data_IF_193089559510
#
_entry.id   IF_193089559510
#
_cell.length_a   1.000
_cell.length_b   1.000
_cell.length_c   1.000
_cell.angle_alpha   90.00
_cell.angle_beta   90.00
_cell.angle_gamma   90.00
#
_symmetry.space_group_name_H-M   'P 1'
#
loop_
_entity.id
_entity.type
_entity.pdbx_description
1 polymer ?
#
# COMPACT_ATOMS: atom_id res chain seq x y z
N UNK A 1 18.00 6.44 7.65
CA UNK A 1 16.78 6.82 6.85
C UNK A 1 15.70 7.98 7.47
N UNK A 2 16.12 8.93 7.04
CA UNK A 2 15.81 10.57 7.47
C UNK A 2 14.49 11.38 7.32
N UNK A 3 13.76 10.56 6.97
CA UNK A 3 12.41 11.84 6.88
C UNK A 3 11.95 11.53 5.28
N UNK A 4 13.53 11.94 4.70
CA UNK A 4 12.96 12.33 3.08
C UNK A 4 12.65 11.11 2.05
N UNK A 5 12.61 9.86 2.64
CA UNK A 5 12.41 8.71 1.64
C UNK A 5 10.98 8.54 1.83
N UNK A 6 10.60 8.75 0.29
CA UNK A 6 9.39 8.67 -0.10
C UNK A 6 8.94 7.46 -1.39
N UNK A 7 7.81 7.05 -1.45
CA UNK A 7 7.84 6.17 -2.83
C UNK A 7 6.34 6.85 -3.32
N UNK A 8 6.89 6.95 -4.75
CA UNK A 8 6.31 7.83 -5.90
C UNK A 8 4.88 6.89 -6.37
N UNK A 9 3.67 7.77 -6.73
CA UNK A 9 2.84 7.23 -7.06
C UNK A 9 3.23 5.71 -7.94
N UNK A 10 2.89 4.60 -7.57
CA UNK A 10 2.48 3.82 -8.58
C UNK A 10 1.47 2.43 -8.16
N UNK A 11 1.26 1.39 -9.32
CA UNK A 11 0.86 0.33 -9.03
C UNK A 11 1.46 -0.68 -8.68
N UNK A 12 0.98 -1.77 -7.58
CA UNK A 12 2.12 -3.26 -7.46
C UNK A 12 2.36 -3.49 -8.85
N UNK A 13 3.42 -4.50 -9.27
CA UNK A 13 3.58 -4.74 -10.51
C UNK A 13 2.93 -6.40 -9.82
N UNK A 14 2.14 -6.67 -11.13
CA UNK A 14 1.68 -8.56 -11.12
C UNK A 14 1.39 -9.28 -10.40
N UNK A 15 -0.25 -7.69 -10.02
CA UNK A 15 -0.91 -8.51 -9.18
C UNK A 15 -2.47 -9.18 -9.94
N UNK A 16 -2.74 -10.41 -9.74
CA UNK A 16 -3.80 -10.95 -9.82
C UNK A 16 -2.86 -12.31 -11.11
N UNK A 17 -1.66 -12.00 -11.28
CA UNK A 17 -0.95 -12.78 -12.09
C UNK A 17 0.03 -13.79 -11.11
N UNK A 18 1.22 -13.33 -11.03
CA UNK A 18 1.94 -14.02 -9.84
C UNK A 18 1.20 -13.67 -8.23
N UNK A 19 0.91 -12.43 -7.89
CA UNK A 19 0.34 -11.95 -6.45
C UNK A 19 -1.36 -12.28 -6.44
N UNK A 20 -1.80 -12.63 -5.48
CA UNK A 20 -3.43 -12.29 -5.70
C UNK A 20 -3.36 -10.57 -5.40
N UNK A 21 -4.70 -10.46 -5.23
CA UNK A 21 -4.80 -9.07 -5.56
C UNK A 21 -5.34 -8.77 -4.44
N UNK A 22 -5.34 -9.01 -2.67
CA UNK A 22 -4.90 -8.56 -1.68
C UNK A 22 -3.76 -7.98 -1.47
N UNK A 23 -3.50 -6.94 -0.79
CA UNK A 23 -1.72 -6.43 -0.36
C UNK A 23 -2.35 -5.95 1.06
N UNK A 24 -1.58 -6.37 1.87
CA UNK A 24 -1.38 -6.06 3.22
C UNK A 24 0.05 -5.04 3.95
N UNK A 25 -0.35 -3.52 3.86
CA UNK A 25 0.43 -3.14 4.66
C UNK A 25 0.43 -2.55 6.01
N UNK A 26 2.08 -2.99 6.79
CA UNK A 26 1.66 -2.63 7.62
C UNK A 26 2.84 -1.70 7.76
N UNK A 27 2.41 -0.57 8.90
CA UNK A 27 3.34 0.47 9.40
C UNK A 27 4.07 0.53 10.37
N UNK A 28 5.50 0.70 10.84
CA UNK A 28 6.28 0.52 11.98
C UNK A 28 7.04 2.06 11.74
N UNK A 29 7.36 2.48 12.90
CA UNK A 29 8.11 3.20 13.13
C UNK A 29 7.49 5.17 12.99
N UNK A 30 8.00 5.98 12.76
CA UNK A 30 7.72 7.45 12.31
C UNK A 30 6.37 7.45 11.39
N UNK A 31 4.99 8.19 12.01
CA UNK A 31 3.86 8.16 10.99
C UNK A 31 4.84 8.61 10.00
N UNK A 32 3.80 8.81 8.70
CA UNK A 32 3.70 8.85 7.49
C UNK A 32 2.48 8.92 6.35
N UNK A 33 2.38 10.21 5.56
CA UNK A 33 0.84 10.41 4.81
C UNK A 33 1.17 9.00 4.06
N UNK A 34 0.15 8.11 3.74
CA UNK A 34 -0.06 7.04 2.81
C UNK A 34 -0.79 7.37 1.96
N UNK A 35 -0.79 8.04 0.48
CA UNK A 35 -1.82 8.25 -0.48
C UNK A 35 -2.39 7.36 -1.59
N UNK A 36 -3.46 7.73 -1.69
CA UNK A 36 -4.15 7.19 -3.16
C UNK A 36 -4.41 8.10 -4.22
N UNK A 37 -4.46 7.62 -5.34
CA UNK A 37 -5.21 8.92 -6.36
C UNK A 37 -5.78 7.74 -7.53
N UNK A 38 -7.02 8.35 -8.24
CA UNK A 38 -7.46 7.79 -9.18
C UNK A 38 -6.48 7.29 -10.28
N UNK A 39 -5.98 6.22 -11.35
CA UNK A 39 -5.43 6.26 -12.20
C UNK A 39 -6.32 7.08 -13.85
N UNK A 40 -5.59 7.91 -14.21
CA UNK A 40 -6.55 8.75 -14.97
C UNK A 40 -6.78 7.61 -16.42
N UNK A 41 -7.45 7.66 -16.40
CA UNK A 41 -8.74 6.68 -17.77
C UNK A 41 -9.56 5.31 -17.27
N UNK A 42 -9.23 5.50 -15.76
CA UNK A 42 -9.25 4.06 -15.01
C UNK A 42 -10.54 3.77 -14.10
N UNK A 43 -10.32 5.31 -13.50
CA UNK A 43 -11.77 5.90 -12.29
C UNK A 43 -11.63 7.35 -12.24
N UNK A 44 -12.18 8.17 -11.60
CA UNK A 44 -12.22 9.11 -10.96
C UNK A 44 -13.18 8.91 -9.51
N UNK A 45 -13.03 10.00 -8.70
CA UNK A 45 -13.45 9.99 -7.19
C UNK A 45 -15.12 10.02 -7.11
N UNK A 46 -15.73 10.76 -8.33
CA UNK A 46 -17.01 10.55 -8.50
C UNK A 46 -17.61 9.82 -8.43
N UNK A 47 -17.29 8.24 -8.97
CA UNK A 47 -17.66 6.71 -8.78
C UNK A 47 -17.33 6.41 -7.51
N UNK A 48 -16.64 7.21 -6.65
CA UNK A 48 -16.60 6.42 -4.99
C UNK A 48 -17.60 7.68 -4.37
N UNK A 49 -17.87 8.70 -4.70
CA UNK A 49 -18.71 10.14 -3.41
C UNK A 49 -20.15 9.74 -3.65
N UNK A 50 -20.56 8.61 -3.37
CA UNK A 50 -22.03 7.93 -3.41
C UNK A 50 -22.49 8.35 -2.73
N UNK A 51 -22.36 9.69 -1.64
CA UNK A 51 -22.63 10.84 -0.33
C UNK A 51 -24.04 11.71 -1.26
N UNK A 52 -25.32 11.23 -0.93
CA UNK A 52 -26.28 12.39 -0.76
C UNK A 52 -25.54 13.44 0.37
N UNK A 53 -24.98 14.58 -0.35
CA UNK A 53 -25.00 15.09 1.08
C UNK A 53 -26.05 16.05 1.11
N UNK A 54 -26.90 16.27 0.61
CA UNK A 54 -28.47 17.08 0.92
C UNK A 54 -28.48 16.95 2.25
N UNK A 55 -27.66 16.66 3.24
CA UNK A 55 -28.15 17.11 4.60
C UNK A 55 -26.95 17.61 4.84
N UNK A 56 -26.42 18.99 4.79
CA UNK A 56 -25.87 20.36 5.30
C UNK A 56 -25.08 20.87 4.65
N UNK A 57 -25.41 21.80 3.34
CA UNK A 57 -24.93 22.89 2.44
C UNK A 57 -24.30 24.20 3.44
N UNK A 58 -23.35 23.36 4.14
CA UNK A 58 -22.43 24.44 4.22
C UNK A 58 -21.60 24.72 3.29
N UNK A 59 -21.66 25.07 2.14
CA UNK A 59 -20.68 25.32 1.12
C UNK A 59 -19.59 26.36 1.04
N UNK A 60 -18.40 26.28 1.86
CA UNK A 60 -17.25 26.39 1.41
C UNK A 60 -16.27 26.33 0.43
N UNK A 61 -16.75 26.91 -0.70
CA UNK A 61 -16.06 26.86 -1.89
C UNK A 61 -14.90 26.69 -2.13
N UNK A 62 -14.79 25.47 -2.83
CA UNK A 62 -12.84 24.95 -3.60
C UNK A 62 -13.30 24.54 -4.84
N UNK A 63 -13.51 25.69 -5.54
CA UNK A 63 -13.43 25.18 -6.82
C UNK A 63 -12.11 24.41 -7.06
N UNK A 64 -11.31 23.16 -7.30
CA UNK A 64 -10.42 22.59 -7.66
C UNK A 64 -10.58 21.20 -7.65
N UNK A 65 -11.82 20.84 -8.33
CA UNK A 65 -11.63 19.18 -8.23
C UNK A 65 -11.38 18.72 -9.17
N UNK A 66 -10.02 18.67 -9.01
CA UNK A 66 -8.77 17.88 -9.79
C UNK A 66 -8.96 16.83 -9.58
N UNK A 67 -9.27 16.09 -10.41
CA UNK A 67 -10.34 14.30 -10.23
C UNK A 67 -9.03 13.45 -10.50
N UNK A 68 -7.70 13.45 -10.19
CA UNK A 68 -6.51 13.01 -9.74
C UNK A 68 -5.72 13.73 -7.96
N UNK A 69 -6.80 14.59 -8.12
CA UNK A 69 -6.24 14.79 -6.05
C UNK A 69 -5.91 13.53 -5.56
N UNK A 70 -4.78 13.57 -5.02
CA UNK A 70 -4.68 12.38 -3.61
C UNK A 70 -5.44 12.64 -2.54
N UNK A 71 -5.99 11.57 -1.94
CA UNK A 71 -6.89 11.26 -0.98
C UNK A 71 -5.54 10.93 0.12
N UNK A 72 -5.07 11.17 0.56
CA UNK A 72 -4.02 10.82 1.80
C UNK A 72 -4.53 10.59 3.15
N UNK A 73 -4.14 9.46 4.06
CA UNK A 73 -4.21 9.46 5.37
C UNK A 73 -3.32 9.08 6.08
N UNK A 74 -2.55 9.95 7.18
CA UNK A 74 -1.67 9.64 8.32
C UNK A 74 -1.81 8.08 8.88
N UNK A 75 -0.72 7.45 8.56
CA UNK A 75 -0.76 5.71 9.39
C UNK A 75 0.36 6.06 10.40
N UNK A 76 -0.24 5.77 11.46
CA UNK A 76 0.88 5.70 12.86
C UNK A 76 1.30 4.79 12.97
N UNK A 77 2.37 4.03 14.02
CA UNK A 77 3.05 2.52 13.83
C UNK A 77 2.12 2.09 14.64
N UNK A 78 1.58 0.60 13.89
CA UNK A 78 0.44 -0.53 13.97
C UNK A 78 -0.06 -0.35 12.89
N UNK A 79 -0.31 0.33 12.06
CA UNK A 79 -1.87 0.62 11.56
C UNK A 79 -1.71 -0.40 10.45
N UNK A 80 -2.76 -0.62 9.81
CA UNK A 80 -2.52 -1.27 8.60
C UNK A 80 -3.93 -1.14 7.08
N UNK A 81 -2.58 -1.12 6.03
CA UNK A 81 -3.57 -0.75 4.91
C UNK A 81 -4.23 -1.69 4.27
N UNK A 82 -5.39 -2.85 4.01
CA UNK A 82 -5.34 -3.59 3.27
C UNK A 82 -6.17 -2.97 1.91
N UNK A 83 -5.53 -3.79 1.08
CA UNK A 83 -5.71 -3.19 -0.53
C UNK A 83 -6.45 -4.00 -1.45
N UNK A 84 -7.94 -4.41 -1.26
CA UNK A 84 -8.47 -5.92 -1.75
C UNK A 84 -8.95 -5.45 -3.75
N UNK A 85 -9.22 -6.67 -4.12
CA UNK A 85 -10.05 -6.33 -5.61
C UNK A 85 -9.10 -6.04 -6.25
N UNK A 86 -9.81 -4.80 -6.98
CA UNK A 86 -9.38 -3.60 -8.12
C UNK A 86 -8.70 -2.65 -7.28
N UNK A 87 -8.32 -2.42 -6.44
CA UNK A 87 -7.49 -1.08 -5.96
C UNK A 87 -6.41 -1.13 -6.38
N UNK A 88 -5.49 -2.07 -6.41
CA UNK A 88 -4.16 -1.41 -7.42
C UNK A 88 -4.17 -1.66 -8.50
N UNK A 89 -5.68 -1.59 -9.25
CA UNK A 89 -5.96 -1.53 -10.64
C UNK A 89 -6.56 -0.49 -11.07
N UNK A 90 -7.04 0.28 -10.42
CA UNK A 90 -7.97 1.40 -10.17
C UNK A 90 -7.10 2.80 -9.75
N UNK A 91 -6.38 2.49 -8.70
CA UNK A 91 -5.72 3.52 -8.15
C UNK A 91 -4.45 3.48 -8.06
N UNK A 92 -3.90 4.18 -8.08
CA UNK A 92 -2.26 4.39 -7.73
C UNK A 92 -2.04 4.78 -5.92
N UNK A 93 -1.08 4.12 -5.49
CA UNK A 93 -0.85 4.45 -4.05
C UNK A 93 0.95 5.12 -4.25
N UNK A 94 1.16 6.09 -2.96
CA UNK A 94 2.24 6.29 -2.72
C UNK A 94 2.40 6.77 -0.98
N UNK A 95 3.75 6.64 -1.04
CA UNK A 95 3.95 7.13 0.37
C UNK A 95 5.11 8.38 0.59
N UNK A 96 4.52 9.43 1.20
CA UNK A 96 4.87 10.75 1.17
C UNK A 96 6.28 10.93 1.99
N UNK A 97 7.13 12.14 1.89
CA UNK A 97 8.28 12.02 2.92
C UNK A 97 7.58 12.90 4.10
N UNK A 98 8.69 13.27 5.08
CA UNK A 98 7.95 13.73 5.85
C UNK A 98 7.79 14.80 5.35
N UNK A 99 6.77 15.95 6.33
CA UNK A 99 6.69 17.17 5.67
C UNK A 99 7.45 18.37 6.85
N UNK A 100 7.82 17.91 7.93
CA UNK A 100 9.22 18.23 8.50
C UNK A 100 8.87 19.28 9.55
N UNK A 101 7.39 19.12 10.20
CA UNK A 101 6.80 19.73 10.93
C UNK A 101 6.34 19.46 12.21
N UNK A 102 7.25 17.91 12.85
CA UNK A 102 7.13 17.48 13.72
C UNK A 102 8.53 16.68 14.10
N UNK A 103 8.82 16.83 15.46
CA UNK A 103 9.88 16.39 16.05
C UNK A 103 10.13 14.64 15.58
N UNK A 104 9.14 13.93 14.74
CA UNK A 104 9.00 12.91 14.54
C UNK A 104 9.86 12.42 12.89
N UNK A 105 11.27 12.85 12.75
CA UNK A 105 11.90 12.68 11.86
C UNK A 105 12.71 10.97 11.71
N UNK A 106 11.70 10.45 12.55
CA UNK A 106 12.73 8.92 12.92
C UNK A 106 12.25 8.51 11.49
N UNK A 107 12.76 6.86 11.54
CA UNK A 107 12.72 6.26 10.63
C UNK A 107 11.48 5.30 10.17
N UNK A 108 10.78 5.41 9.38
CA UNK A 108 9.64 4.55 8.91
C UNK A 108 9.95 3.35 8.73
N UNK A 109 9.58 1.77 8.23
CA UNK A 109 9.18 0.79 7.98
C UNK A 109 8.37 0.57 7.47
N UNK A 110 8.06 -0.47 6.17
CA UNK A 110 6.58 -0.81 5.80
C UNK A 110 7.16 -1.88 5.42
N UNK A 111 5.91 -2.92 6.17
CA UNK A 111 5.82 -3.81 5.84
C UNK A 111 4.81 -5.04 4.92
N UNK A 112 5.11 -4.77 3.52
CA UNK A 112 4.25 -5.29 2.38
C UNK A 112 3.67 -6.89 2.27
N UNK A 113 3.36 -7.34 2.98
CA UNK A 113 2.70 -8.67 2.74
C UNK A 113 1.50 -9.14 1.62
N UNK A 114 1.93 -9.78 0.95
CA UNK A 114 1.31 -10.24 -0.66
C UNK A 114 1.12 -11.61 -0.71
N UNK A 115 0.31 -12.47 -1.28
CA UNK A 115 0.07 -13.69 -1.22
C UNK A 115 0.18 -14.38 -2.71
N UNK A 116 1.14 -15.22 -2.43
CA UNK A 116 1.41 -15.80 -3.93
C UNK A 116 0.34 -16.72 -4.48
N UNK A 117 0.10 -16.31 -5.88
CA UNK A 117 -0.56 -17.46 -6.42
C UNK A 117 -0.04 -18.57 -7.12
N UNK A 118 -1.07 -19.74 -6.42
CA UNK A 118 -0.42 -21.17 -7.20
C UNK A 118 -0.40 -20.82 -9.12
N UNK A 119 1.05 -21.36 -9.02
CA UNK A 119 1.15 -21.50 -11.01
C UNK A 119 0.85 -22.74 -11.52
N UNK A 120 0.01 -23.99 -11.05
CA UNK A 120 0.19 -25.09 -11.11
C UNK A 120 1.27 -26.10 -10.93
N UNK A 121 2.35 -25.66 -10.37
CA UNK A 121 3.52 -26.97 -10.20
C UNK A 121 5.07 -26.83 -8.98
N UNK A 122 4.22 -26.30 -8.23
CA UNK A 122 5.34 -25.47 -7.21
C UNK A 122 4.96 -24.70 -5.92
N UNK A 123 5.53 -25.86 -5.08
CA UNK A 123 5.39 -25.70 -3.63
C UNK A 123 5.47 -23.99 -3.18
N UNK A 124 4.50 -23.65 -2.63
CA UNK A 124 4.07 -22.78 -1.43
C UNK A 124 5.33 -21.74 -0.91
N UNK A 125 5.30 -20.76 -0.82
CA UNK A 125 6.50 -19.98 0.50
C UNK A 125 7.68 -19.60 -0.23
N UNK A 126 7.89 -19.29 0.84
CA UNK A 126 9.67 -19.11 0.93
C UNK A 126 10.67 -20.09 1.27
N UNK A 127 11.27 -20.95 0.26
CA UNK A 127 11.93 -22.14 0.43
C UNK A 127 11.53 -23.19 0.57
N UNK A 128 11.55 -23.81 0.02
CA UNK A 128 10.74 -25.50 -0.20
C UNK A 128 11.01 -26.09 1.72
N UNK A 129 10.35 -27.36 1.96
CA UNK A 129 10.66 -27.23 3.45
C UNK A 129 11.96 -28.81 3.40
N UNK A 130 12.98 -28.09 3.39
CA UNK A 130 14.20 -28.35 3.83
C UNK A 130 15.11 -27.94 2.76
N UNK A 131 15.08 -26.71 2.69
CA UNK A 131 15.74 -26.11 1.84
C UNK A 131 16.57 -24.66 2.02
N UNK A 132 16.31 -24.19 3.78
CA UNK A 132 16.95 -23.13 4.45
C UNK A 132 18.33 -23.55 4.85
N UNK A 133 18.86 -22.64 5.05
CA UNK A 133 20.44 -22.97 5.54
C UNK A 133 20.49 -23.55 6.72
N UNK A 134 19.26 -24.01 8.02
CA UNK A 134 18.73 -24.54 9.07
C UNK A 134 18.68 -25.94 8.41
N UNK A 135 18.37 -26.49 7.13
CA UNK A 135 18.13 -27.85 7.23
C UNK A 135 18.91 -28.65 6.15
N UNK A 136 19.78 -27.55 5.87
CA UNK A 136 21.03 -28.27 5.41
C UNK A 136 22.19 -28.57 6.52
N UNK A 137 22.40 -28.05 7.55
CA UNK A 137 23.07 -27.85 8.81
C UNK A 137 22.50 -29.63 9.12
N UNK A 138 21.41 -30.40 8.97
CA UNK A 138 20.85 -31.38 8.98
C UNK A 138 21.76 -32.80 8.57
N UNK A 139 21.59 -32.40 7.53
CA UNK A 139 22.50 -33.32 6.36
C UNK A 139 23.32 -33.80 6.56
N UNK A 140 24.39 -32.72 7.05
CA UNK A 140 25.96 -32.95 7.09
C UNK A 140 26.18 -33.74 8.59
N UNK A 141 25.08 -34.35 9.26
CA UNK A 141 25.72 -35.31 10.36
C UNK A 141 25.17 -36.63 10.52
N UNK A 142 24.61 -36.91 9.17
CA UNK A 142 24.79 -38.75 8.67
C UNK A 142 26.14 -38.89 8.35
#
# INVERSE_FOLDING_TARGET
PDGEAACKFHTDPEHGSHWHRTTCVVSCGSPRKFAFRPIPDKNKWSEWDDVDCSANSGSSGGTNDDATAPAAVRLFPGDVVLMTDDCNDVFHHAVYADEGNCDDTGSRVSLVLKRALDRGGGQRGHGLAGEGRRARRRQRRE
#
